data_IF_104066153064
#
_entry.id   IF_104066153064
#
_cell.length_a   1.000
_cell.length_b   1.000
_cell.length_c   1.000
_cell.angle_alpha   90.00
_cell.angle_beta   90.00
_cell.angle_gamma   90.00
#
_symmetry.space_group_name_H-M   'P 1'
#
loop_
_entity.id
_entity.type
_entity.pdbx_description
1 polymer ?
2 non-polymer ?
3 non-polymer ?
4 non-polymer ?
5 water ?
#
# COMPACT_ATOMS: atom_id res chain seq x y z
N UNK A 23 12.01 -26.60 0.39
CA UNK A 23 12.64 -26.30 -0.93
C UNK A 23 13.78 -25.31 -0.74
N UNK A 24 13.98 -24.91 0.51
CA UNK A 24 15.01 -23.95 0.88
C UNK A 24 16.44 -24.28 0.49
N UNK A 25 16.80 -25.55 0.52
CA UNK A 25 18.16 -25.96 0.18
C UNK A 25 18.62 -25.49 -1.19
N UNK A 26 17.86 -25.81 -2.22
CA UNK A 26 18.23 -25.40 -3.57
C UNK A 26 18.35 -23.88 -3.63
N UNK A 27 17.43 -23.21 -2.93
CA UNK A 27 17.37 -21.76 -2.89
C UNK A 27 18.67 -21.12 -2.37
N UNK A 28 19.08 -21.52 -1.18
CA UNK A 28 20.30 -20.99 -0.56
C UNK A 28 21.56 -21.35 -1.34
N UNK A 29 21.46 -22.36 -2.20
CA UNK A 29 22.60 -22.78 -2.98
C UNK A 29 22.79 -21.86 -4.18
N UNK A 30 21.68 -21.37 -4.72
CA UNK A 30 21.73 -20.51 -5.90
C UNK A 30 21.55 -19.02 -5.64
N UNK A 31 21.14 -18.65 -4.42
CA UNK A 31 20.94 -17.25 -4.09
C UNK A 31 21.50 -16.83 -2.75
N UNK A 32 22.22 -15.73 -2.75
CA UNK A 32 22.83 -15.19 -1.54
C UNK A 32 21.82 -14.34 -0.78
N UNK A 33 21.93 -14.36 0.54
CA UNK A 33 21.04 -13.56 1.39
C UNK A 33 21.65 -12.17 1.51
N UNK A 34 20.85 -11.17 1.93
CA UNK A 34 19.43 -11.29 2.27
C UNK A 34 18.54 -11.01 1.06
N UNK A 35 17.32 -11.54 1.06
CA UNK A 35 16.43 -11.29 -0.05
C UNK A 35 14.97 -11.34 0.32
N UNK A 36 14.14 -10.79 -0.56
CA UNK A 36 12.71 -10.80 -0.39
C UNK A 36 12.16 -11.96 -1.19
N UNK A 37 11.36 -12.80 -0.55
CA UNK A 37 10.77 -13.95 -1.21
C UNK A 37 9.25 -13.85 -1.14
N UNK A 38 8.60 -13.87 -2.31
CA UNK A 38 7.15 -13.75 -2.38
C UNK A 38 6.39 -14.98 -2.85
N UNK A 39 5.41 -15.40 -2.06
CA UNK A 39 4.57 -16.54 -2.41
C UNK A 39 3.42 -15.92 -3.18
N UNK A 40 3.45 -16.04 -4.50
CA UNK A 40 2.44 -15.46 -5.37
C UNK A 40 0.99 -15.92 -5.17
N UNK A 41 0.78 -17.20 -4.87
CA UNK A 41 -0.57 -17.69 -4.65
C UNK A 41 -1.34 -16.88 -3.62
N UNK A 42 -0.66 -16.52 -2.54
CA UNK A 42 -1.29 -15.75 -1.47
C UNK A 42 -1.72 -14.37 -1.95
N UNK A 43 -1.03 -13.84 -2.95
CA UNK A 43 -1.38 -12.54 -3.51
C UNK A 43 -2.64 -12.73 -4.34
N UNK A 44 -2.66 -13.81 -5.14
CA UNK A 44 -3.80 -14.14 -5.99
C UNK A 44 -5.03 -14.42 -5.15
N UNK A 45 -4.87 -15.26 -4.13
CA UNK A 45 -5.95 -15.64 -3.23
C UNK A 45 -6.51 -14.42 -2.49
N UNK A 46 -5.61 -13.59 -1.95
CA UNK A 46 -6.00 -12.40 -1.21
C UNK A 46 -6.77 -11.42 -2.10
N UNK A 47 -6.35 -11.31 -3.35
CA UNK A 47 -7.06 -10.43 -4.25
C UNK A 47 -8.44 -11.02 -4.52
N UNK A 48 -8.46 -12.30 -4.84
CA UNK A 48 -9.71 -13.01 -5.12
C UNK A 48 -10.72 -12.93 -3.98
N UNK A 49 -10.25 -12.86 -2.74
CA UNK A 49 -11.18 -12.77 -1.62
C UNK A 49 -11.90 -11.41 -1.62
N UNK A 50 -11.26 -10.40 -2.24
CA UNK A 50 -11.82 -9.06 -2.32
C UNK A 50 -12.82 -8.96 -3.46
N UNK A 51 -12.57 -9.70 -4.53
CA UNK A 51 -13.45 -9.67 -5.69
C UNK A 51 -14.80 -10.29 -5.37
N UNK A 52 -14.81 -11.31 -4.52
CA UNK A 52 -16.04 -12.00 -4.17
C UNK A 52 -16.77 -11.43 -2.96
N UNK A 53 -16.07 -10.63 -2.16
CA UNK A 53 -16.69 -10.04 -0.98
C UNK A 53 -17.89 -9.22 -1.43
N UNK A 54 -17.77 -8.63 -2.62
CA UNK A 54 -18.82 -7.81 -3.19
C UNK A 54 -19.31 -8.43 -4.49
N UNK A 55 -20.01 -9.56 -4.38
CA UNK A 55 -20.54 -10.25 -5.55
C UNK A 55 -21.88 -9.62 -5.95
N UNK A 56 -22.77 -9.47 -4.96
CA UNK A 56 -24.07 -8.90 -5.23
C UNK A 56 -24.04 -7.39 -5.41
N UNK A 57 -23.07 -6.91 -6.19
CA UNK A 57 -22.89 -5.49 -6.46
C UNK A 57 -21.74 -5.25 -7.42
N UNK A 58 -21.70 -4.07 -8.02
CA UNK A 58 -20.62 -3.72 -8.90
C UNK A 58 -19.54 -3.08 -8.04
N UNK A 59 -18.36 -3.66 -8.05
CA UNK A 59 -17.26 -3.15 -7.26
C UNK A 59 -15.98 -3.19 -8.08
N UNK A 60 -15.00 -2.40 -7.65
CA UNK A 60 -13.71 -2.36 -8.34
C UNK A 60 -12.62 -2.37 -7.30
N UNK A 61 -11.74 -3.37 -7.36
CA UNK A 61 -10.65 -3.47 -6.40
C UNK A 61 -9.37 -2.88 -6.97
N UNK A 62 -8.96 -1.74 -6.43
CA UNK A 62 -7.75 -1.07 -6.90
C UNK A 62 -6.63 -1.29 -5.92
N UNK A 63 -5.74 -2.21 -6.25
CA UNK A 63 -4.60 -2.50 -5.41
C UNK A 63 -3.79 -1.20 -5.22
N UNK A 64 -3.38 -0.93 -3.99
CA UNK A 64 -2.62 0.29 -3.71
C UNK A 64 -1.13 -0.02 -3.95
N UNK A 65 -0.61 0.44 -5.09
CA UNK A 65 0.78 0.20 -5.46
C UNK A 65 1.79 0.48 -4.35
N UNK A 66 1.62 1.58 -3.64
CA UNK A 66 2.50 1.95 -2.54
C UNK A 66 2.88 0.75 -1.65
N UNK A 67 2.01 -0.23 -1.50
CA UNK A 67 2.34 -1.38 -0.66
C UNK A 67 3.48 -2.19 -1.27
N UNK A 68 3.43 -2.33 -2.59
CA UNK A 68 4.45 -3.09 -3.33
C UNK A 68 4.14 -2.91 -4.80
N UNK A 69 5.00 -2.21 -5.51
CA UNK A 69 4.81 -1.94 -6.93
C UNK A 69 5.60 -2.84 -7.87
N UNK A 70 6.30 -3.84 -7.33
CA UNK A 70 7.08 -4.73 -8.18
C UNK A 70 6.27 -5.11 -9.44
N UNK A 71 6.86 -4.81 -10.59
CA UNK A 71 6.27 -5.07 -11.89
C UNK A 71 5.63 -6.44 -12.05
N UNK A 72 6.23 -7.45 -11.42
CA UNK A 72 5.72 -8.80 -11.54
C UNK A 72 4.45 -9.04 -10.73
N UNK A 73 4.42 -8.61 -9.47
CA UNK A 73 3.20 -8.84 -8.70
C UNK A 73 2.05 -8.08 -9.35
N UNK A 74 2.36 -6.93 -9.96
CA UNK A 74 1.34 -6.13 -10.62
C UNK A 74 0.81 -6.87 -11.85
N UNK A 75 1.69 -7.53 -12.57
CA UNK A 75 1.29 -8.28 -13.75
C UNK A 75 0.34 -9.41 -13.32
N UNK A 76 0.64 -10.04 -12.18
CA UNK A 76 -0.21 -11.10 -11.66
C UNK A 76 -1.60 -10.52 -11.41
N UNK A 77 -1.65 -9.41 -10.68
CA UNK A 77 -2.92 -8.77 -10.38
C UNK A 77 -3.61 -8.32 -11.65
N UNK A 78 -2.83 -7.89 -12.65
CA UNK A 78 -3.41 -7.46 -13.91
C UNK A 78 -4.11 -8.63 -14.60
N UNK A 79 -3.57 -9.83 -14.42
CA UNK A 79 -4.16 -11.01 -15.03
C UNK A 79 -5.51 -11.34 -14.38
N UNK A 80 -5.65 -10.94 -13.12
CA UNK A 80 -6.89 -11.17 -12.36
C UNK A 80 -7.74 -9.92 -12.53
N UNK A 81 -7.41 -9.13 -13.54
CA UNK A 81 -8.13 -7.89 -13.85
C UNK A 81 -8.28 -6.93 -12.69
N UNK A 82 -7.19 -6.74 -11.95
CA UNK A 82 -7.21 -5.84 -10.81
C UNK A 82 -7.07 -4.39 -11.27
N UNK A 83 -7.56 -3.48 -10.44
CA UNK A 83 -7.45 -2.07 -10.75
C UNK A 83 -6.21 -1.57 -10.03
N UNK A 84 -5.99 -0.26 -10.05
CA UNK A 84 -4.82 0.28 -9.36
C UNK A 84 -5.06 1.64 -8.72
N UNK A 85 -4.73 1.75 -7.44
CA UNK A 85 -4.84 3.02 -6.74
C UNK A 85 -3.41 3.59 -6.73
N UNK A 86 -3.19 4.65 -7.50
CA UNK A 86 -1.86 5.26 -7.60
C UNK A 86 -1.78 6.63 -6.93
N UNK A 87 -0.58 6.99 -6.48
CA UNK A 87 -0.36 8.27 -5.82
C UNK A 87 0.71 9.11 -6.52
N UNK A 88 1.21 8.62 -7.66
CA UNK A 88 2.23 9.33 -8.43
C UNK A 88 2.20 8.88 -9.89
N UNK A 89 2.84 9.66 -10.76
CA UNK A 89 2.90 9.32 -12.17
C UNK A 89 3.74 8.03 -12.29
N UNK A 90 4.77 7.94 -11.46
CA UNK A 90 5.59 6.75 -11.48
C UNK A 90 4.75 5.50 -11.26
N UNK A 91 3.80 5.54 -10.35
CA UNK A 91 2.95 4.38 -10.08
C UNK A 91 2.00 4.12 -11.25
N UNK A 92 1.39 5.16 -11.78
CA UNK A 92 0.50 4.99 -12.91
C UNK A 92 1.23 4.28 -14.06
N UNK A 93 2.48 4.68 -14.30
CA UNK A 93 3.26 4.08 -15.37
C UNK A 93 3.58 2.62 -15.08
N UNK A 94 3.92 2.32 -13.83
CA UNK A 94 4.21 0.93 -13.45
C UNK A 94 3.00 0.07 -13.76
N UNK A 95 1.83 0.53 -13.29
CA UNK A 95 0.57 -0.17 -13.48
C UNK A 95 0.24 -0.41 -14.95
N UNK A 96 0.35 0.61 -15.77
CA UNK A 96 0.07 0.48 -17.19
C UNK A 96 1.02 -0.55 -17.80
N UNK A 97 2.30 -0.41 -17.47
CA UNK A 97 3.33 -1.31 -17.96
C UNK A 97 3.09 -2.76 -17.55
N UNK A 98 2.42 -2.96 -16.42
CA UNK A 98 2.18 -4.33 -15.95
C UNK A 98 0.93 -4.93 -16.59
N UNK A 99 0.15 -4.08 -17.25
CA UNK A 99 -1.03 -4.59 -17.93
C UNK A 99 -2.35 -4.20 -17.31
N UNK A 100 -2.32 -3.33 -16.31
CA UNK A 100 -3.55 -2.90 -15.67
C UNK A 100 -4.22 -1.90 -16.63
N UNK A 101 -5.52 -2.07 -16.84
CA UNK A 101 -6.26 -1.20 -17.75
C UNK A 101 -6.32 0.23 -17.23
N UNK A 102 -6.19 1.21 -18.13
CA UNK A 102 -6.24 2.59 -17.66
C UNK A 102 -7.57 2.97 -16.99
N UNK A 103 -8.68 2.39 -17.46
CA UNK A 103 -9.97 2.73 -16.87
C UNK A 103 -10.22 2.07 -15.50
N UNK A 104 -9.17 1.49 -14.92
CA UNK A 104 -9.25 0.85 -13.60
C UNK A 104 -8.19 1.44 -12.69
N UNK A 105 -7.60 2.54 -13.14
CA UNK A 105 -6.56 3.22 -12.38
C UNK A 105 -7.15 4.49 -11.81
N UNK A 106 -6.90 4.74 -10.52
CA UNK A 106 -7.38 5.94 -9.88
C UNK A 106 -6.16 6.62 -9.23
N UNK A 107 -6.09 7.93 -9.40
CA UNK A 107 -4.96 8.72 -8.90
C UNK A 107 -5.31 9.63 -7.72
N UNK A 108 -4.78 9.28 -6.54
CA UNK A 108 -5.00 10.08 -5.33
C UNK A 108 -3.70 10.84 -5.09
N UNK A 109 -3.71 11.75 -4.11
CA UNK A 109 -2.51 12.51 -3.83
C UNK A 109 -2.79 13.96 -3.51
N UNK A 110 -2.25 14.42 -2.39
CA UNK A 110 -2.45 15.79 -1.96
C UNK A 110 -1.41 16.70 -2.62
N UNK A 111 -0.44 16.08 -3.31
CA UNK A 111 0.59 16.86 -3.95
C UNK A 111 0.88 16.49 -5.39
N UNK A 112 -0.14 16.42 -6.23
CA UNK A 112 0.04 16.08 -7.64
C UNK A 112 0.60 17.31 -8.35
N UNK A 113 1.69 17.13 -9.10
CA UNK A 113 2.27 18.24 -9.83
C UNK A 113 1.54 18.39 -11.15
N UNK A 114 1.60 19.58 -11.71
CA UNK A 114 0.96 19.86 -12.99
C UNK A 114 1.34 18.80 -14.03
N UNK A 115 2.60 18.36 -14.00
CA UNK A 115 3.05 17.35 -14.95
C UNK A 115 2.33 16.03 -14.73
N UNK A 116 2.15 15.65 -13.46
CA UNK A 116 1.46 14.41 -13.18
C UNK A 116 -0.01 14.57 -13.57
N UNK A 117 -0.62 15.69 -13.20
CA UNK A 117 -2.02 15.94 -13.55
C UNK A 117 -2.21 15.79 -15.06
N UNK A 118 -1.46 16.60 -15.82
CA UNK A 118 -1.55 16.55 -17.27
C UNK A 118 -1.33 15.14 -17.82
N UNK A 119 -0.30 14.46 -17.34
CA UNK A 119 0.02 13.11 -17.81
C UNK A 119 -1.08 12.12 -17.49
N UNK A 120 -1.75 12.31 -16.37
CA UNK A 120 -2.82 11.42 -15.98
C UNK A 120 -3.98 11.56 -16.96
N UNK A 121 -4.36 12.80 -17.25
CA UNK A 121 -5.45 13.09 -18.16
C UNK A 121 -5.24 12.48 -19.55
N UNK A 122 -4.02 12.56 -20.05
CA UNK A 122 -3.71 12.02 -21.36
C UNK A 122 -3.73 10.50 -21.37
N UNK A 123 -3.59 9.90 -20.21
CA UNK A 123 -3.57 8.44 -20.10
C UNK A 123 -4.95 7.81 -19.91
N UNK A 124 -5.97 8.65 -19.84
CA UNK A 124 -7.36 8.20 -19.69
C UNK A 124 -7.59 7.24 -18.53
N UNK A 125 -7.14 7.61 -17.34
CA UNK A 125 -7.34 6.76 -16.17
C UNK A 125 -8.79 6.93 -15.71
N UNK A 126 -9.21 6.19 -14.69
CA UNK A 126 -10.59 6.31 -14.21
C UNK A 126 -10.87 7.71 -13.72
N UNK A 127 -10.09 8.17 -12.75
CA UNK A 127 -10.31 9.52 -12.26
C UNK A 127 -9.23 9.99 -11.32
N UNK A 128 -9.16 11.30 -11.18
CA UNK A 128 -8.23 11.92 -10.25
C UNK A 128 -9.05 12.19 -8.99
N UNK A 129 -8.54 11.71 -7.86
CA UNK A 129 -9.21 11.90 -6.58
C UNK A 129 -8.54 13.12 -5.99
N UNK A 130 -9.21 14.27 -6.06
CA UNK A 130 -8.64 15.53 -5.58
C UNK A 130 -8.71 15.73 -4.06
N UNK A 131 -7.71 16.42 -3.52
CA UNK A 131 -7.63 16.64 -2.10
C UNK A 131 -7.59 18.11 -1.68
N UNK A 132 -7.69 19.02 -2.63
CA UNK A 132 -7.70 20.44 -2.31
C UNK A 132 -8.45 21.23 -3.39
N UNK A 133 -9.12 22.29 -2.97
CA UNK A 133 -9.86 23.14 -3.90
C UNK A 133 -8.91 23.71 -4.96
N UNK A 134 -7.68 24.02 -4.55
CA UNK A 134 -6.69 24.58 -5.47
C UNK A 134 -6.24 23.54 -6.50
N UNK A 135 -6.26 22.28 -6.10
CA UNK A 135 -5.89 21.19 -7.00
C UNK A 135 -6.97 21.09 -8.06
N UNK A 136 -8.22 21.13 -7.61
CA UNK A 136 -9.37 21.06 -8.50
C UNK A 136 -9.28 22.09 -9.61
N UNK A 137 -8.90 23.32 -9.25
CA UNK A 137 -8.78 24.39 -10.24
C UNK A 137 -7.57 24.16 -11.15
N UNK A 138 -6.52 23.57 -10.61
CA UNK A 138 -5.33 23.30 -11.39
C UNK A 138 -5.66 22.28 -12.46
N UNK A 139 -6.43 21.26 -12.08
CA UNK A 139 -6.83 20.21 -13.01
C UNK A 139 -7.72 20.80 -14.10
N UNK A 140 -8.63 21.69 -13.72
CA UNK A 140 -9.53 22.31 -14.68
C UNK A 140 -8.75 23.08 -15.75
N UNK A 141 -7.80 23.89 -15.29
CA UNK A 141 -6.99 24.68 -16.21
C UNK A 141 -6.28 23.83 -17.22
N UNK A 142 -5.75 22.68 -16.77
CA UNK A 142 -5.02 21.79 -17.66
C UNK A 142 -6.00 21.04 -18.54
N UNK A 143 -7.09 20.57 -17.96
CA UNK A 143 -8.10 19.85 -18.72
C UNK A 143 -8.55 20.72 -19.88
N UNK A 144 -8.88 21.97 -19.56
CA UNK A 144 -9.34 22.90 -20.57
C UNK A 144 -8.35 23.06 -21.71
N UNK A 145 -7.07 23.19 -21.40
CA UNK A 145 -6.08 23.36 -22.43
C UNK A 145 -5.94 22.11 -23.30
N UNK A 146 -6.24 20.96 -22.71
CA UNK A 146 -6.16 19.69 -23.44
C UNK A 146 -7.46 19.40 -24.18
N UNK A 147 -8.46 20.23 -23.93
CA UNK A 147 -9.75 20.07 -24.57
C UNK A 147 -10.52 18.84 -24.13
N UNK A 148 -10.35 18.42 -22.87
CA UNK A 148 -11.05 17.25 -22.35
C UNK A 148 -11.80 17.55 -21.06
N UNK A 149 -12.77 16.71 -20.74
CA UNK A 149 -13.58 16.87 -19.53
C UNK A 149 -13.06 15.83 -18.53
N UNK A 150 -12.35 16.31 -17.51
CA UNK A 150 -11.76 15.44 -16.51
C UNK A 150 -12.71 14.82 -15.50
N UNK A 151 -12.75 13.49 -15.46
CA UNK A 151 -13.56 12.77 -14.49
C UNK A 151 -12.82 12.90 -13.18
N UNK A 152 -13.48 13.33 -12.13
CA UNK A 152 -12.78 13.47 -10.86
C UNK A 152 -13.59 13.01 -9.67
N UNK A 153 -12.88 12.68 -8.60
CA UNK A 153 -13.50 12.25 -7.35
C UNK A 153 -12.99 13.23 -6.30
N UNK A 154 -13.76 13.46 -5.25
CA UNK A 154 -13.33 14.37 -4.21
C UNK A 154 -13.20 13.61 -2.91
N UNK A 155 -12.01 13.68 -2.32
CA UNK A 155 -11.74 12.99 -1.07
C UNK A 155 -12.22 13.82 0.12
N UNK A 156 -13.08 13.25 0.95
CA UNK A 156 -13.55 13.99 2.10
C UNK A 156 -12.91 13.48 3.37
N UNK A 157 -12.58 14.41 4.26
CA UNK A 157 -11.99 14.08 5.54
C UNK A 157 -13.20 14.09 6.50
N UNK A 158 -13.62 12.90 6.97
CA UNK A 158 -14.76 12.79 7.88
C UNK A 158 -14.39 13.04 9.33
N UNK A 159 -13.14 13.43 9.57
CA UNK A 159 -12.68 13.70 10.92
C UNK A 159 -13.11 12.59 11.88
N UNK A 160 -12.68 11.37 11.56
CA UNK A 160 -12.98 10.19 12.38
C UNK A 160 -11.66 9.52 12.75
N UNK A 161 -11.50 9.17 14.02
CA UNK A 161 -10.27 8.54 14.46
C UNK A 161 -10.26 7.04 14.15
N UNK A 162 -9.41 6.66 13.20
CA UNK A 162 -9.29 5.25 12.78
C UNK A 162 -8.72 4.36 13.87
N UNK A 163 -8.30 4.95 14.98
CA UNK A 163 -7.73 4.20 16.09
C UNK A 163 -6.59 3.32 15.61
N UNK A 164 -5.47 3.96 15.29
CA UNK A 164 -4.30 3.28 14.79
C UNK A 164 -3.07 4.14 15.11
N UNK A 165 -1.91 3.80 14.56
CA UNK A 165 -0.71 4.57 14.80
C UNK A 165 -0.87 5.95 14.14
N UNK A 166 -0.48 7.02 14.85
CA UNK A 166 -0.61 8.37 14.26
C UNK A 166 -0.09 8.53 12.83
N UNK A 167 1.06 7.94 12.51
CA UNK A 167 1.59 8.07 11.15
C UNK A 167 0.68 7.37 10.15
N UNK A 168 -0.02 6.35 10.63
CA UNK A 168 -0.93 5.57 9.79
C UNK A 168 -2.39 6.03 9.90
N UNK A 169 -2.61 7.12 10.62
CA UNK A 169 -3.96 7.66 10.79
C UNK A 169 -4.14 8.85 9.85
N UNK A 170 -5.15 8.78 9.00
CA UNK A 170 -5.39 9.85 8.02
C UNK A 170 -6.82 10.42 7.95
N UNK A 171 -7.69 10.01 8.87
CA UNK A 171 -9.06 10.50 8.82
C UNK A 171 -9.50 11.61 9.78
N UNK A 172 -8.55 12.31 10.39
CA UNK A 172 -8.89 13.39 11.32
C UNK A 172 -8.73 14.76 10.69
N UNK A 173 -9.47 15.74 11.20
CA UNK A 173 -9.38 17.10 10.66
C UNK A 173 -7.92 17.54 10.72
N UNK A 174 -7.20 16.91 11.64
CA UNK A 174 -5.79 17.16 11.89
C UNK A 174 -4.92 16.86 10.66
N UNK A 175 -5.25 15.76 9.99
CA UNK A 175 -4.52 15.28 8.81
C UNK A 175 -4.69 16.13 7.55
N UNK A 176 -3.70 16.07 6.67
CA UNK A 176 -3.67 16.82 5.42
C UNK A 176 -4.50 16.20 4.29
N UNK A 177 -5.18 15.10 4.56
CA UNK A 177 -5.95 14.41 3.54
C UNK A 177 -7.44 14.73 3.47
N UNK A 178 -7.93 14.91 2.25
CA UNK A 178 -9.34 15.19 2.01
C UNK A 178 -9.77 16.57 2.48
N UNK A 179 -11.08 16.78 2.56
CA UNK A 179 -11.60 18.07 3.03
C UNK A 179 -12.94 17.88 3.76
N UNK A 180 -13.33 18.90 4.52
CA UNK A 180 -14.58 18.84 5.26
C UNK A 180 -15.82 18.80 4.39
N UNK A 181 -16.96 18.48 4.99
CA UNK A 181 -18.21 18.40 4.24
C UNK A 181 -18.56 19.73 3.56
N UNK A 182 -18.48 20.82 4.30
CA UNK A 182 -18.81 22.13 3.75
C UNK A 182 -18.01 22.45 2.49
N UNK A 183 -16.68 22.37 2.59
CA UNK A 183 -15.80 22.66 1.46
C UNK A 183 -15.98 21.66 0.33
N UNK A 184 -16.36 20.44 0.67
CA UNK A 184 -16.57 19.39 -0.33
C UNK A 184 -17.77 19.71 -1.19
N UNK A 185 -18.84 20.18 -0.55
CA UNK A 185 -20.06 20.54 -1.25
C UNK A 185 -19.74 21.66 -2.21
N UNK A 186 -18.96 22.62 -1.72
CA UNK A 186 -18.58 23.77 -2.53
C UNK A 186 -17.74 23.33 -3.73
N UNK A 187 -16.85 22.38 -3.52
CA UNK A 187 -16.00 21.88 -4.59
C UNK A 187 -16.78 21.06 -5.63
N UNK A 188 -17.69 20.22 -5.17
CA UNK A 188 -18.48 19.42 -6.10
C UNK A 188 -19.30 20.32 -7.01
N UNK A 189 -19.93 21.34 -6.42
CA UNK A 189 -20.74 22.26 -7.19
C UNK A 189 -19.88 22.95 -8.24
N UNK A 190 -18.66 23.29 -7.84
CA UNK A 190 -17.72 23.95 -8.73
C UNK A 190 -17.37 23.04 -9.90
N UNK A 191 -17.20 21.76 -9.61
CA UNK A 191 -16.86 20.79 -10.65
C UNK A 191 -18.06 20.61 -11.59
N UNK A 192 -19.27 20.67 -11.03
CA UNK A 192 -20.50 20.52 -11.81
C UNK A 192 -20.63 21.64 -12.83
N UNK A 193 -20.39 22.87 -12.39
CA UNK A 193 -20.48 24.04 -13.25
C UNK A 193 -19.41 24.01 -14.34
N UNK A 194 -18.20 23.61 -13.98
CA UNK A 194 -17.11 23.57 -14.95
C UNK A 194 -17.43 22.65 -16.12
N UNK A 195 -17.06 23.10 -17.31
CA UNK A 195 -17.28 22.33 -18.52
C UNK A 195 -16.12 21.35 -18.74
N UNK A 196 -15.12 21.42 -17.87
CA UNK A 196 -13.95 20.56 -18.00
C UNK A 196 -13.74 19.67 -16.80
N UNK A 197 -14.79 19.54 -15.99
CA UNK A 197 -14.72 18.71 -14.80
C UNK A 197 -16.01 17.91 -14.70
N UNK A 198 -15.87 16.62 -14.43
CA UNK A 198 -17.05 15.77 -14.28
C UNK A 198 -16.94 14.98 -12.99
N UNK A 199 -17.55 15.50 -11.91
CA UNK A 199 -17.49 14.80 -10.62
C UNK A 199 -18.32 13.51 -10.73
N UNK A 200 -17.69 12.38 -10.46
CA UNK A 200 -18.37 11.10 -10.57
C UNK A 200 -18.16 10.19 -9.37
N UNK A 201 -17.43 10.66 -8.38
CA UNK A 201 -17.16 9.79 -7.25
C UNK A 201 -16.84 10.52 -5.95
N UNK A 202 -17.15 9.86 -4.82
CA UNK A 202 -16.85 10.41 -3.50
C UNK A 202 -15.82 9.44 -2.98
N UNK A 203 -14.90 9.91 -2.14
CA UNK A 203 -13.86 9.03 -1.63
C UNK A 203 -13.36 9.36 -0.23
N UNK A 204 -12.98 8.33 0.50
CA UNK A 204 -12.42 8.51 1.84
C UNK A 204 -11.46 7.39 2.20
N UNK A 205 -10.55 7.68 3.12
CA UNK A 205 -9.57 6.71 3.60
C UNK A 205 -9.11 7.21 4.97
N UNK A 206 -9.67 6.64 6.03
CA UNK A 206 -9.36 7.07 7.39
C UNK A 206 -8.06 6.57 8.02
N UNK A 207 -7.44 5.55 7.43
CA UNK A 207 -6.19 5.05 7.98
C UNK A 207 -5.72 3.72 7.43
N UNK A 208 -4.59 3.25 7.96
CA UNK A 208 -3.98 1.98 7.53
C UNK A 208 -3.70 1.09 8.75
N UNK A 209 -3.70 -0.23 8.51
CA UNK A 209 -3.49 -1.22 9.57
C UNK A 209 -4.58 -1.08 10.62
N UNK A 210 -5.83 -1.08 10.17
CA UNK A 210 -6.94 -0.93 11.11
C UNK A 210 -7.47 -2.28 11.60
N UNK A 211 -7.61 -2.40 12.91
CA UNK A 211 -8.12 -3.63 13.51
C UNK A 211 -9.60 -3.48 13.91
N UNK A 212 -10.06 -2.24 14.03
CA UNK A 212 -11.44 -1.98 14.41
C UNK A 212 -12.30 -1.57 13.20
N UNK A 213 -13.35 -2.36 12.92
CA UNK A 213 -14.25 -2.10 11.79
C UNK A 213 -15.24 -0.96 12.03
N UNK A 214 -15.43 -0.56 13.27
CA UNK A 214 -16.38 0.50 13.56
C UNK A 214 -16.05 1.85 12.92
N UNK A 215 -14.84 2.38 13.14
CA UNK A 215 -14.50 3.67 12.54
C UNK A 215 -14.69 3.68 11.03
N UNK A 216 -14.48 2.54 10.39
CA UNK A 216 -14.67 2.42 8.96
C UNK A 216 -16.14 2.59 8.65
N UNK A 217 -16.98 1.85 9.36
CA UNK A 217 -18.42 1.91 9.18
C UNK A 217 -18.96 3.30 9.45
N UNK A 218 -18.48 3.92 10.52
CA UNK A 218 -18.92 5.27 10.86
C UNK A 218 -18.57 6.20 9.70
N UNK A 219 -17.39 6.02 9.12
CA UNK A 219 -16.97 6.86 8.01
C UNK A 219 -17.87 6.63 6.78
N UNK A 220 -18.18 5.36 6.49
CA UNK A 220 -19.03 5.05 5.35
C UNK A 220 -20.42 5.68 5.50
N UNK A 221 -20.94 5.66 6.71
CA UNK A 221 -22.25 6.23 6.96
C UNK A 221 -22.27 7.73 6.70
N UNK A 222 -21.29 8.45 7.24
CA UNK A 222 -21.22 9.89 7.05
C UNK A 222 -21.03 10.28 5.59
N UNK A 223 -20.18 9.55 4.87
CA UNK A 223 -19.93 9.86 3.48
C UNK A 223 -21.12 9.48 2.62
N UNK A 224 -21.84 8.44 3.03
CA UNK A 224 -23.01 7.99 2.28
C UNK A 224 -24.11 9.05 2.45
N UNK A 225 -24.12 9.70 3.60
CA UNK A 225 -25.12 10.73 3.85
C UNK A 225 -24.88 11.92 2.94
N UNK A 226 -23.62 12.33 2.83
CA UNK A 226 -23.30 13.48 1.96
C UNK A 226 -23.47 13.10 0.48
N UNK A 227 -23.19 11.84 0.16
CA UNK A 227 -23.32 11.38 -1.21
C UNK A 227 -24.78 11.48 -1.61
N UNK A 228 -25.68 11.10 -0.70
CA UNK A 228 -27.11 11.19 -0.96
C UNK A 228 -27.48 12.64 -1.19
N UNK A 229 -26.86 13.52 -0.42
CA UNK A 229 -27.10 14.95 -0.53
C UNK A 229 -26.57 15.50 -1.85
N UNK A 230 -25.38 15.03 -2.24
CA UNK A 230 -24.73 15.45 -3.48
C UNK A 230 -25.59 15.13 -4.70
N UNK A 231 -26.15 13.93 -4.72
CA UNK A 231 -26.98 13.51 -5.84
C UNK A 231 -28.23 14.39 -5.88
N UNK A 232 -28.85 14.63 -4.72
CA UNK A 232 -30.05 15.46 -4.70
C UNK A 232 -29.77 16.82 -5.34
N UNK A 233 -28.49 17.20 -5.40
CA UNK A 233 -28.11 18.49 -5.98
C UNK A 233 -27.65 18.36 -7.44
N UNK A 234 -27.99 17.25 -8.07
CA UNK A 234 -27.62 17.07 -9.46
C UNK A 234 -26.28 16.41 -9.75
N UNK A 235 -25.42 16.30 -8.74
CA UNK A 235 -24.11 15.68 -8.95
C UNK A 235 -24.34 14.20 -9.25
N UNK A 236 -23.96 13.80 -10.45
CA UNK A 236 -24.16 12.43 -10.92
C UNK A 236 -23.11 11.39 -10.53
N UNK A 237 -23.08 11.01 -9.25
CA UNK A 237 -22.12 10.03 -8.76
C UNK A 237 -22.33 8.64 -9.35
N UNK A 238 -21.22 7.93 -9.56
CA UNK A 238 -21.25 6.58 -10.10
C UNK A 238 -20.38 5.64 -9.27
N UNK A 239 -19.49 6.23 -8.47
CA UNK A 239 -18.59 5.44 -7.63
C UNK A 239 -18.60 5.88 -6.17
N UNK A 240 -18.39 4.93 -5.27
CA UNK A 240 -18.31 5.19 -3.84
C UNK A 240 -17.03 4.48 -3.39
N UNK A 241 -15.97 5.24 -3.19
CA UNK A 241 -14.67 4.69 -2.82
C UNK A 241 -14.39 4.71 -1.31
N UNK A 242 -14.17 3.54 -0.73
CA UNK A 242 -13.91 3.44 0.70
C UNK A 242 -12.42 3.36 1.08
N UNK A 243 -11.55 3.37 0.08
CA UNK A 243 -10.12 3.30 0.34
C UNK A 243 -9.71 1.89 0.76
N UNK A 244 -8.60 1.79 1.48
CA UNK A 244 -8.14 0.50 1.96
C UNK A 244 -8.15 0.59 3.48
N UNK A 245 -7.08 0.11 4.13
CA UNK A 245 -7.04 0.22 5.58
C UNK A 245 -7.10 -1.04 6.41
N UNK A 246 -7.69 -2.10 5.89
CA UNK A 246 -7.77 -3.34 6.65
C UNK A 246 -6.38 -3.82 7.00
N UNK A 247 -6.12 -3.99 8.29
CA UNK A 247 -4.82 -4.44 8.75
C UNK A 247 -4.62 -5.95 8.80
N UNK A 248 -3.37 -6.38 8.94
CA UNK A 248 -3.06 -7.81 9.00
C UNK A 248 -2.63 -8.24 10.41
N UNK A 249 -2.55 -9.54 10.62
CA UNK A 249 -2.17 -10.06 11.94
C UNK A 249 -0.65 -10.13 12.09
N UNK A 250 -0.04 -9.01 12.44
CA UNK A 250 1.40 -8.99 12.63
C UNK A 250 1.77 -9.68 13.94
N UNK A 251 0.99 -9.44 14.98
CA UNK A 251 1.23 -10.04 16.29
C UNK A 251 0.08 -10.96 16.70
N UNK A 252 -0.41 -11.75 15.75
CA UNK A 252 -1.52 -12.68 16.01
C UNK A 252 -2.82 -12.05 16.51
N UNK A 253 -3.09 -10.81 16.14
CA UNK A 253 -4.32 -10.16 16.59
C UNK A 253 -5.48 -10.60 15.70
N UNK A 254 -6.70 -10.30 16.12
CA UNK A 254 -7.88 -10.68 15.33
C UNK A 254 -7.96 -9.69 14.18
N UNK A 255 -8.37 -10.18 13.02
CA UNK A 255 -8.47 -9.31 11.85
C UNK A 255 -9.91 -9.11 11.39
N UNK A 256 -10.20 -7.91 10.89
CA UNK A 256 -11.52 -7.58 10.37
C UNK A 256 -11.83 -8.52 9.22
N UNK A 257 -12.90 -9.30 9.34
CA UNK A 257 -13.30 -10.24 8.30
C UNK A 257 -13.94 -9.51 7.13
N UNK A 258 -13.62 -9.92 5.91
CA UNK A 258 -14.18 -9.30 4.71
C UNK A 258 -15.71 -9.32 4.71
N UNK A 259 -16.29 -10.43 5.15
CA UNK A 259 -17.74 -10.56 5.20
C UNK A 259 -18.36 -9.46 6.06
N UNK A 260 -17.76 -9.23 7.22
CA UNK A 260 -18.25 -8.20 8.13
C UNK A 260 -17.98 -6.80 7.57
N UNK A 261 -16.88 -6.67 6.83
CA UNK A 261 -16.48 -5.42 6.22
C UNK A 261 -17.44 -5.05 5.09
N UNK A 262 -17.67 -6.00 4.19
CA UNK A 262 -18.57 -5.77 3.06
C UNK A 262 -20.01 -5.60 3.53
N UNK A 263 -20.41 -6.37 4.54
CA UNK A 263 -21.77 -6.26 5.06
C UNK A 263 -22.00 -4.88 5.65
N UNK A 264 -21.05 -4.42 6.46
CA UNK A 264 -21.19 -3.11 7.07
C UNK A 264 -21.28 -1.98 6.05
N UNK A 265 -20.54 -2.12 4.95
CA UNK A 265 -20.54 -1.11 3.91
C UNK A 265 -21.83 -1.12 3.11
N UNK A 266 -22.33 -2.30 2.77
CA UNK A 266 -23.58 -2.39 2.02
C UNK A 266 -24.73 -1.76 2.80
N UNK A 267 -24.76 -1.97 4.12
CA UNK A 267 -25.83 -1.40 4.92
C UNK A 267 -25.69 0.11 4.99
N UNK A 268 -24.46 0.60 5.02
CA UNK A 268 -24.24 2.04 5.07
C UNK A 268 -24.68 2.68 3.75
N UNK A 269 -24.62 1.91 2.67
CA UNK A 269 -25.00 2.40 1.34
C UNK A 269 -26.47 2.21 0.98
N UNK A 270 -27.32 2.00 1.97
CA UNK A 270 -28.73 1.78 1.67
C UNK A 270 -29.30 2.91 0.83
N UNK A 271 -29.94 2.55 -0.28
CA UNK A 271 -30.55 3.54 -1.14
C UNK A 271 -29.65 4.18 -2.18
N UNK A 272 -28.35 3.88 -2.12
CA UNK A 272 -27.41 4.45 -3.07
C UNK A 272 -26.93 3.41 -4.07
N UNK A 273 -27.36 3.55 -5.32
CA UNK A 273 -26.96 2.62 -6.36
C UNK A 273 -25.63 3.11 -6.93
N UNK A 274 -24.53 2.70 -6.31
CA UNK A 274 -23.21 3.12 -6.73
C UNK A 274 -22.24 1.96 -6.74
N UNK A 275 -21.25 2.04 -7.63
CA UNK A 275 -20.23 1.02 -7.74
C UNK A 275 -19.24 1.28 -6.61
N UNK A 276 -19.00 0.27 -5.78
CA UNK A 276 -18.09 0.45 -4.67
C UNK A 276 -16.65 0.16 -5.11
N UNK A 277 -15.73 1.00 -4.65
CA UNK A 277 -14.31 0.85 -4.96
C UNK A 277 -13.58 0.64 -3.64
N UNK A 278 -12.64 -0.29 -3.64
CA UNK A 278 -11.81 -0.56 -2.46
C UNK A 278 -10.36 -0.37 -2.92
N UNK A 279 -9.53 0.17 -2.03
CA UNK A 279 -8.13 0.39 -2.36
C UNK A 279 -7.20 -0.32 -1.37
N UNK A 280 -7.35 -1.65 -1.24
CA UNK A 280 -6.52 -2.42 -0.31
C UNK A 280 -5.07 -2.55 -0.80
N UNK A 281 -4.14 -2.53 0.14
CA UNK A 281 -2.74 -2.67 -0.22
C UNK A 281 -2.10 -3.74 0.65
N UNK A 282 -1.90 -3.38 1.91
CA UNK A 282 -1.30 -4.27 2.88
C UNK A 282 -1.96 -5.65 2.91
N UNK A 283 -3.28 -5.68 3.04
CA UNK A 283 -4.01 -6.95 3.11
C UNK A 283 -3.95 -7.80 1.84
N UNK A 284 -3.34 -7.28 0.79
CA UNK A 284 -3.21 -8.02 -0.45
C UNK A 284 -1.83 -8.69 -0.52
N UNK A 285 -0.78 -7.99 -0.08
CA UNK A 285 0.58 -8.55 -0.18
C UNK A 285 1.44 -8.76 1.06
N UNK A 286 1.01 -8.23 2.21
CA UNK A 286 1.80 -8.37 3.42
C UNK A 286 2.30 -9.80 3.68
N UNK A 287 1.35 -10.72 3.87
CA UNK A 287 1.66 -12.11 4.18
C UNK A 287 2.46 -12.87 3.12
N UNK A 288 2.27 -12.54 1.86
CA UNK A 288 2.97 -13.24 0.79
C UNK A 288 4.47 -12.95 0.72
N UNK A 289 4.92 -11.95 1.46
CA UNK A 289 6.33 -11.61 1.40
C UNK A 289 7.10 -11.82 2.68
N UNK A 290 8.26 -12.45 2.56
CA UNK A 290 9.10 -12.69 3.71
C UNK A 290 10.51 -12.24 3.45
N UNK A 291 11.16 -11.74 4.49
CA UNK A 291 12.54 -11.28 4.39
C UNK A 291 13.48 -12.39 4.88
N UNK A 292 14.14 -13.03 3.94
CA UNK A 292 15.05 -14.12 4.26
C UNK A 292 16.43 -13.53 4.47
N UNK A 293 16.94 -13.65 5.69
CA UNK A 293 18.23 -13.10 6.04
C UNK A 293 19.08 -14.12 6.82
N UNK A 294 20.38 -14.07 6.58
CA UNK A 294 21.33 -14.98 7.21
C UNK A 294 21.95 -14.42 8.50
N UNK A 295 22.29 -15.32 9.42
CA UNK A 295 22.93 -14.92 10.66
C UNK A 295 24.42 -14.75 10.42
N UNK A 296 25.00 -13.69 10.96
CA UNK A 296 26.43 -13.44 10.78
C UNK A 296 27.19 -13.72 12.06
N UNK A 297 26.71 -13.18 13.19
CA UNK A 297 27.36 -13.40 14.48
C UNK A 297 26.34 -13.48 15.61
N UNK A 298 26.81 -13.91 16.77
CA UNK A 298 26.02 -13.99 18.00
C UNK A 298 26.86 -13.18 18.98
N UNK A 299 26.24 -12.29 19.74
CA UNK A 299 27.01 -11.46 20.65
C UNK A 299 26.39 -11.31 22.05
N UNK A 300 27.25 -11.30 23.07
CA UNK A 300 26.81 -11.15 24.46
C UNK A 300 27.64 -10.08 25.19
N UNK A 303 25.55 -8.83 28.95
CA UNK A 303 24.49 -9.59 29.62
C UNK A 303 23.32 -9.87 28.71
N UNK A 304 23.15 -9.04 27.68
CA UNK A 304 22.07 -9.24 26.72
C UNK A 304 22.63 -10.00 25.53
N UNK A 305 21.77 -10.69 24.79
CA UNK A 305 22.23 -11.43 23.62
C UNK A 305 21.77 -10.74 22.35
N UNK A 306 22.70 -10.49 21.44
CA UNK A 306 22.35 -9.86 20.18
C UNK A 306 22.59 -10.83 19.04
N UNK A 307 21.59 -11.00 18.20
CA UNK A 307 21.71 -11.87 17.03
C UNK A 307 21.83 -10.94 15.83
N UNK A 308 23.03 -10.85 15.26
CA UNK A 308 23.30 -9.98 14.11
C UNK A 308 23.06 -10.71 12.79
N UNK A 309 22.17 -10.15 11.99
CA UNK A 309 21.78 -10.71 10.69
C UNK A 309 22.25 -9.77 9.56
N UNK A 310 22.23 -10.21 8.31
CA UNK A 310 22.71 -9.35 7.22
C UNK A 310 21.73 -8.39 6.57
N UNK A 311 20.50 -8.33 7.07
CA UNK A 311 19.49 -7.42 6.55
C UNK A 311 19.43 -6.24 7.52
N UNK A 312 19.03 -5.07 7.06
CA UNK A 312 18.98 -3.93 7.96
C UNK A 312 17.80 -3.01 7.76
N UNK A 313 17.71 -1.97 8.59
CA UNK A 313 16.60 -1.02 8.49
C UNK A 313 16.47 -0.43 7.09
N UNK A 314 17.59 -0.29 6.38
CA UNK A 314 17.52 0.26 5.04
C UNK A 314 16.71 -0.67 4.15
N UNK A 315 16.68 -1.96 4.50
CA UNK A 315 15.92 -2.95 3.74
C UNK A 315 14.48 -3.02 4.23
N UNK A 316 14.29 -2.80 5.52
CA UNK A 316 12.97 -2.90 6.14
C UNK A 316 12.87 -1.84 7.23
N UNK A 317 12.13 -0.78 6.91
CA UNK A 317 11.97 0.39 7.78
C UNK A 317 10.79 0.40 8.76
N UNK A 318 9.85 -0.51 8.59
CA UNK A 318 8.67 -0.52 9.45
C UNK A 318 8.98 -0.50 10.95
N UNK A 319 9.79 -1.45 11.43
CA UNK A 319 10.10 -1.48 12.86
C UNK A 319 10.55 -0.15 13.44
N UNK A 320 11.51 0.49 12.80
CA UNK A 320 12.01 1.77 13.29
C UNK A 320 11.01 2.91 13.14
N UNK A 321 10.40 3.03 11.96
CA UNK A 321 9.43 4.08 11.66
C UNK A 321 8.11 4.00 12.41
N UNK A 322 7.64 2.80 12.70
CA UNK A 322 6.35 2.66 13.37
C UNK A 322 6.39 1.77 14.60
N UNK A 323 7.58 1.32 14.99
CA UNK A 323 7.73 0.44 16.14
C UNK A 323 6.94 -0.83 15.84
N UNK A 324 6.86 -1.20 14.57
CA UNK A 324 6.13 -2.39 14.18
C UNK A 324 6.92 -3.63 14.56
N UNK A 325 6.20 -4.72 14.81
CA UNK A 325 6.82 -5.99 15.16
C UNK A 325 6.35 -7.07 14.20
N UNK A 326 7.28 -7.63 13.44
CA UNK A 326 6.94 -8.72 12.52
C UNK A 326 7.52 -9.98 13.11
N UNK A 327 6.84 -11.09 12.91
CA UNK A 327 7.29 -12.36 13.45
C UNK A 327 8.57 -12.81 12.78
N UNK A 328 9.44 -13.44 13.56
CA UNK A 328 10.69 -13.95 13.03
C UNK A 328 10.67 -15.47 13.20
N UNK A 329 10.87 -16.17 12.10
CA UNK A 329 10.86 -17.61 12.10
C UNK A 329 12.20 -18.17 11.61
N UNK A 330 12.74 -19.13 12.34
CA UNK A 330 14.00 -19.75 11.94
C UNK A 330 13.68 -20.77 10.84
N UNK A 331 14.48 -20.76 9.77
CA UNK A 331 14.27 -21.67 8.66
C UNK A 331 15.25 -22.83 8.75
N UNK A 332 16.36 -22.61 9.44
CA UNK A 332 17.38 -23.64 9.62
C UNK A 332 17.06 -24.47 10.85
N UNK A 333 16.84 -25.78 10.68
CA UNK A 333 16.54 -26.64 11.82
C UNK A 333 17.61 -26.54 12.90
N UNK A 334 17.20 -26.14 14.10
CA UNK A 334 18.15 -26.00 15.21
C UNK A 334 17.39 -25.66 16.50
N UNK A 338 18.65 -24.55 22.76
CA UNK A 338 18.38 -23.70 23.91
C UNK A 338 17.85 -22.33 23.49
N UNK A 339 16.62 -22.04 23.90
CA UNK A 339 15.97 -20.77 23.58
C UNK A 339 16.22 -19.71 24.64
N UNK A 340 16.50 -18.49 24.21
CA UNK A 340 16.75 -17.38 25.12
C UNK A 340 16.38 -16.03 24.52
N UNK A 341 16.21 -15.00 25.37
CA UNK A 341 15.86 -13.67 24.86
C UNK A 341 17.02 -13.10 24.06
N UNK A 342 16.70 -12.25 23.08
CA UNK A 342 17.74 -11.66 22.24
C UNK A 342 17.18 -10.62 21.28
N UNK A 343 17.96 -9.58 21.02
CA UNK A 343 17.58 -8.53 20.09
C UNK A 343 18.14 -8.97 18.74
N UNK A 344 17.27 -9.05 17.73
CA UNK A 344 17.70 -9.43 16.40
C UNK A 344 18.03 -8.12 15.68
N UNK A 345 19.32 -7.90 15.43
CA UNK A 345 19.79 -6.66 14.83
C UNK A 345 20.41 -6.79 13.44
N UNK A 346 20.37 -5.70 12.69
CA UNK A 346 20.93 -5.67 11.37
C UNK A 346 22.34 -5.09 11.42
N UNK A 347 22.94 -4.78 10.27
CA UNK A 347 24.30 -4.23 10.27
C UNK A 347 24.44 -2.71 10.34
N UNK A 348 23.35 -1.97 10.14
CA UNK A 348 23.51 -0.51 10.13
C UNK A 348 23.86 0.09 11.48
N UNK A 349 24.68 1.13 11.41
CA UNK A 349 25.21 1.88 12.54
C UNK A 349 24.28 2.48 13.60
N UNK A 350 22.97 2.42 13.40
CA UNK A 350 22.00 3.00 14.34
C UNK A 350 21.32 2.05 15.32
N UNK A 351 20.92 2.59 16.46
CA UNK A 351 20.24 1.80 17.48
C UNK A 351 18.82 1.46 17.04
N UNK A 352 18.34 2.17 16.01
CA UNK A 352 17.01 1.93 15.49
C UNK A 352 17.05 0.72 14.58
N UNK A 353 18.24 0.26 14.23
CA UNK A 353 18.37 -0.88 13.35
C UNK A 353 18.35 -2.20 14.10
N UNK A 354 17.20 -2.48 14.70
CA UNK A 354 16.98 -3.73 15.42
C UNK A 354 15.57 -4.18 15.06
N UNK A 355 15.46 -5.40 14.54
CA UNK A 355 14.19 -5.94 14.11
C UNK A 355 13.22 -6.28 15.25
N UNK A 356 13.71 -7.00 16.25
CA UNK A 356 12.87 -7.38 17.38
C UNK A 356 13.63 -7.32 18.70
N UNK A 357 13.10 -6.59 19.66
CA UNK A 357 13.74 -6.52 20.96
C UNK A 357 13.26 -7.73 21.75
N UNK A 358 14.14 -8.28 22.57
CA UNK A 358 13.78 -9.44 23.39
C UNK A 358 12.96 -10.49 22.66
N UNK A 359 13.43 -10.92 21.49
CA UNK A 359 12.75 -11.96 20.76
C UNK A 359 13.20 -13.22 21.50
N UNK A 360 12.55 -14.34 21.24
CA UNK A 360 12.92 -15.58 21.91
C UNK A 360 13.25 -16.64 20.87
N UNK A 361 14.54 -16.85 20.65
CA UNK A 361 14.98 -17.82 19.66
C UNK A 361 16.05 -18.77 20.19
N UNK A 362 16.19 -19.93 19.55
CA UNK A 362 17.19 -20.91 19.98
C UNK A 362 18.58 -20.33 19.71
N UNK A 363 19.63 -21.02 20.15
CA UNK A 363 20.97 -20.50 19.89
C UNK A 363 21.22 -20.71 18.41
N UNK A 364 21.74 -19.67 17.76
CA UNK A 364 22.03 -19.75 16.33
C UNK A 364 23.51 -19.59 16.08
N UNK A 365 23.93 -19.97 14.88
CA UNK A 365 25.34 -19.86 14.51
C UNK A 365 25.45 -19.25 13.12
N UNK A 366 26.63 -18.67 12.81
CA UNK A 366 26.88 -18.04 11.50
C UNK A 366 26.38 -18.88 10.34
N UNK A 367 25.54 -18.29 9.51
CA UNK A 367 25.04 -19.02 8.36
C UNK A 367 23.61 -19.51 8.49
N UNK A 368 23.11 -19.66 9.71
CA UNK A 368 21.73 -20.11 9.89
C UNK A 368 20.81 -19.11 9.19
N UNK A 369 19.64 -19.57 8.78
CA UNK A 369 18.71 -18.71 8.07
C UNK A 369 17.42 -18.45 8.83
N UNK A 370 16.98 -17.20 8.85
CA UNK A 370 15.74 -16.82 9.50
C UNK A 370 14.90 -16.02 8.51
N UNK A 371 13.59 -15.94 8.75
CA UNK A 371 12.70 -15.20 7.88
C UNK A 371 11.88 -14.23 8.71
N UNK A 372 11.81 -12.98 8.25
CA UNK A 372 11.01 -11.96 8.93
C UNK A 372 9.69 -12.06 8.21
N UNK A 373 8.62 -12.30 8.97
CA UNK A 373 7.32 -12.49 8.36
C UNK A 373 6.49 -11.27 7.98
N UNK A 374 5.59 -11.49 7.02
CA UNK A 374 4.67 -10.47 6.53
C UNK A 374 5.31 -9.15 6.17
N UNK A 375 6.34 -9.20 5.35
CA UNK A 375 7.06 -8.01 4.91
C UNK A 375 6.71 -7.70 3.46
N UNK A 376 5.60 -8.26 2.99
CA UNK A 376 5.18 -8.04 1.61
C UNK A 376 4.69 -6.62 1.34
N UNK A 377 4.23 -5.95 2.38
CA UNK A 377 3.74 -4.59 2.21
C UNK A 377 4.66 -3.59 2.89
N UNK A 378 4.95 -2.50 2.19
CA UNK A 378 5.80 -1.46 2.73
C UNK A 378 7.11 -2.06 3.19
N UNK A 379 7.60 -3.02 2.43
CA UNK A 379 8.85 -3.66 2.76
C UNK A 379 9.89 -3.05 1.86
N UNK A 380 10.04 -3.62 0.66
CA UNK A 380 11.00 -3.12 -0.29
C UNK A 380 10.56 -1.77 -0.85
N UNK A 381 9.25 -1.50 -0.82
CA UNK A 381 8.75 -0.24 -1.35
C UNK A 381 9.26 0.98 -0.60
N UNK A 382 9.73 0.79 0.63
CA UNK A 382 10.25 1.90 1.44
C UNK A 382 11.75 1.73 1.69
N UNK A 383 12.34 0.70 1.11
CA UNK A 383 13.76 0.44 1.30
C UNK A 383 14.65 1.49 0.63
N UNK A 384 15.80 1.75 1.25
CA UNK A 384 16.78 2.70 0.74
C UNK A 384 18.15 2.05 0.66
N UNK A 385 19.15 2.85 0.34
CA UNK A 385 20.52 2.38 0.22
C UNK A 385 21.43 2.94 1.32
N UNK A 386 20.82 3.33 2.44
CA UNK A 386 21.55 3.87 3.58
C UNK A 386 22.75 2.97 3.94
N UNK A 387 23.87 3.59 4.29
CA UNK A 387 25.10 2.87 4.64
C UNK A 387 25.66 2.28 3.34
N UNK A 388 25.21 2.81 2.21
CA UNK A 388 25.65 2.35 0.89
C UNK A 388 25.47 0.84 0.76
N UNK A 389 24.24 0.39 0.95
CA UNK A 389 23.89 -1.02 0.83
C UNK A 389 22.96 -1.14 -0.38
N UNK A 390 23.31 -1.99 -1.35
CA UNK A 390 22.51 -2.20 -2.55
C UNK A 390 21.11 -2.74 -2.25
N UNK A 391 20.13 -2.36 -3.07
CA UNK A 391 18.77 -2.84 -2.87
C UNK A 391 18.75 -4.34 -3.09
N UNK A 392 18.05 -5.04 -2.21
CA UNK A 392 17.96 -6.49 -2.25
C UNK A 392 17.34 -7.16 -3.48
N UNK A 393 17.67 -8.44 -3.59
CA UNK A 393 17.16 -9.31 -4.64
C UNK A 393 15.73 -9.68 -4.25
N UNK A 394 14.83 -9.75 -5.21
CA UNK A 394 13.46 -10.13 -4.91
C UNK A 394 13.10 -11.36 -5.74
N UNK A 395 12.67 -12.41 -5.05
CA UNK A 395 12.31 -13.67 -5.69
C UNK A 395 10.82 -13.99 -5.55
N UNK A 396 10.27 -14.64 -6.57
CA UNK A 396 8.87 -15.01 -6.55
C UNK A 396 8.73 -16.52 -6.59
N UNK A 397 7.72 -17.03 -5.90
CA UNK A 397 7.44 -18.46 -5.87
C UNK A 397 6.12 -18.65 -6.59
N UNK A 398 6.10 -19.51 -7.62
CA UNK A 398 4.87 -19.77 -8.38
C UNK A 398 4.56 -21.24 -8.66
N UNK A 399 5.18 -22.16 -7.92
CA UNK A 399 4.94 -23.59 -8.09
C UNK A 399 5.16 -24.03 -9.54
N UNK A 401 8.11 -23.29 -8.47
CA UNK A 401 8.77 -22.48 -9.49
C UNK A 401 9.34 -21.17 -8.95
N UNK A 402 10.64 -21.18 -8.64
CA UNK A 402 11.29 -19.98 -8.14
C UNK A 402 11.91 -19.20 -9.28
N UNK A 403 11.60 -17.91 -9.35
CA UNK A 403 12.16 -17.04 -10.37
C UNK A 403 12.40 -15.65 -9.77
N UNK A 404 13.30 -14.89 -10.38
CA UNK A 404 13.63 -13.56 -9.89
C UNK A 404 12.69 -12.50 -10.43
N UNK A 405 12.19 -11.63 -9.54
CA UNK A 405 11.29 -10.56 -9.95
C UNK A 405 11.97 -9.19 -9.83
N UNK A 406 13.15 -9.15 -9.21
CA UNK A 406 13.95 -7.93 -9.11
C UNK A 406 15.41 -8.31 -8.85
N UNK A 407 16.28 -8.03 -9.80
CA UNK A 407 17.69 -8.37 -9.64
C UNK A 407 18.32 -7.54 -8.54
N UNK A 408 19.29 -8.11 -7.83
CA UNK A 408 19.98 -7.36 -6.78
C UNK A 408 20.74 -6.22 -7.42
N UNK A 409 20.96 -5.16 -6.65
CA UNK A 409 21.67 -4.00 -7.16
C UNK A 409 23.17 -4.24 -7.05
N UNK A 410 23.92 -3.80 -8.04
CA UNK A 410 25.37 -3.96 -7.99
C UNK A 410 25.88 -2.78 -7.16
N UNK A 411 27.10 -2.89 -6.64
CA UNK A 411 27.69 -1.84 -5.85
C UNK A 411 27.81 -0.54 -6.65
N UNK A 412 28.21 -0.66 -7.91
CA UNK A 412 28.38 0.49 -8.79
C UNK A 412 27.06 1.23 -9.06
N UNK A 413 25.92 0.55 -8.89
CA UNK A 413 24.63 1.20 -9.12
C UNK A 413 24.39 2.29 -8.08
N UNK A 414 25.01 2.14 -6.91
CA UNK A 414 24.87 3.10 -5.84
C UNK A 414 25.30 4.50 -6.25
N UNK A 415 26.44 4.60 -6.93
CA UNK A 415 27.00 5.89 -7.32
C UNK A 415 27.06 6.16 -8.83
N UNK A 416 26.34 5.36 -9.60
CA UNK A 416 26.30 5.50 -11.06
C UNK A 416 26.07 6.96 -11.48
N UNK A 417 25.03 7.57 -10.92
CA UNK A 417 24.65 8.94 -11.25
C UNK A 417 25.52 10.04 -10.63
N UNK A 418 26.56 9.65 -9.90
CA UNK A 418 27.44 10.61 -9.25
C UNK A 418 28.82 10.68 -9.91
N UNK A 419 29.08 9.80 -10.86
CA UNK A 419 30.36 9.75 -11.52
C UNK A 419 30.72 10.97 -12.37
N UNK A 420 29.79 11.46 -13.16
CA UNK A 420 30.09 12.60 -14.00
C UNK A 420 30.41 13.88 -13.21
N UNK A 421 29.93 13.94 -11.97
CA UNK A 421 30.20 15.13 -11.15
C UNK A 421 31.56 15.07 -10.50
N UNK A 422 32.08 13.85 -10.35
CA UNK A 422 33.37 13.60 -9.73
C UNK A 422 34.52 14.26 -10.49
#
# INVERSE_FOLDING_TARGET
>A
MGSSHHHHHHSSGLVPRGSHMFNYEELFQTHKTPFYLYDFDKIKQAFLNYKEAFKGRKSLICYALKANSNLSILSLLAHLESGADCVSIGEIQRALKAGIKPYRIVFSGVGKSAFEIEQALKLNILFLNVESFMELKTIETIAQSLGIKARISIRINPNIDAKTHPYLSTGLKENKFGVGEKEALEMFLWAKKSAFLEPVSVHFHIGSQLLDLEPIIEASQKVAKIAKSLIALGIDLRFFDVGGGIGVSYENEETIKLYDYAQGILNALQGLDLTIICEPGRSIVAESGELITQVLYEKKAQNKRFVIVDAGMNDFLRPSLYHAKHAIRVITPSKGREISPCDVVGPVCESSDTFLKDAHLPELEPGDKIAIEKVGAYGSSMASQYNSRPKLLELALEDHKIRVIRKREALEDLWRLEEEGLKGV
#
